data_IF_244473335302
#
_entry.id   IF_244473335302
#
_cell.length_a   1.000
_cell.length_b   1.000
_cell.length_c   1.000
_cell.angle_alpha   90.00
_cell.angle_beta   90.00
_cell.angle_gamma   90.00
#
_symmetry.space_group_name_H-M   'P 1'
#
loop_
_entity.id
_entity.type
_entity.pdbx_description
1 polymer ?
#
# COMPACT_ATOMS: atom_id res chain seq x y z
N UNK A 1 16.21 4.23 21.75
CA UNK A 1 15.97 2.85 21.52
C UNK A 1 15.15 2.25 22.79
N UNK A 2 14.51 1.01 22.22
CA UNK A 2 13.56 0.20 22.73
C UNK A 2 13.77 -0.46 24.03
N UNK A 3 13.52 -0.82 25.25
CA UNK A 3 14.18 -0.81 26.22
C UNK A 3 14.39 -2.32 26.83
N UNK A 4 14.46 -3.18 25.74
CA UNK A 4 15.21 -4.51 25.54
C UNK A 4 15.92 -4.68 24.33
N UNK A 5 16.40 -3.66 23.47
CA UNK A 5 17.28 -3.54 22.45
C UNK A 5 17.35 -5.13 21.88
N UNK A 6 18.36 -5.71 21.41
CA UNK A 6 18.24 -7.09 20.71
C UNK A 6 16.72 -7.85 21.00
N UNK A 7 16.53 -7.84 22.20
CA UNK A 7 15.52 -9.16 22.33
C UNK A 7 14.10 -8.38 21.66
N UNK A 8 13.72 -7.15 21.85
CA UNK A 8 12.86 -6.39 20.80
C UNK A 8 12.90 -6.43 19.66
N UNK A 9 14.25 -6.73 18.57
CA UNK A 9 14.35 -6.94 17.46
C UNK A 9 13.94 -8.30 17.02
N UNK A 10 14.37 -9.34 17.78
CA UNK A 10 14.21 -10.39 17.30
C UNK A 10 12.71 -10.65 17.32
N UNK A 11 11.83 -10.46 18.37
CA UNK A 11 10.61 -10.51 18.62
C UNK A 11 9.65 -10.12 17.53
N UNK A 12 9.79 -8.42 17.66
CA UNK A 12 9.45 -7.86 16.01
C UNK A 12 9.53 -8.97 15.20
N UNK A 13 10.96 -9.29 14.73
CA UNK A 13 11.39 -10.34 13.77
C UNK A 13 10.28 -11.34 13.30
N UNK A 14 10.29 -12.13 14.45
CA UNK A 14 9.29 -13.32 14.66
C UNK A 14 8.01 -12.99 14.59
N UNK A 15 7.27 -11.56 14.72
CA UNK A 15 5.92 -11.29 14.38
C UNK A 15 5.42 -11.22 12.83
N UNK A 16 6.87 -11.42 12.08
CA UNK A 16 6.34 -10.74 10.58
C UNK A 16 6.80 -12.42 9.82
N UNK A 17 6.91 -13.52 10.44
CA UNK A 17 7.26 -14.48 9.92
C UNK A 17 5.71 -15.24 9.37
N UNK A 18 4.52 -15.12 9.30
CA UNK A 18 3.53 -15.26 9.57
C UNK A 18 3.31 -14.44 7.95
N UNK A 19 4.23 -13.80 7.93
CA UNK A 19 3.61 -12.78 6.09
C UNK A 19 5.23 -13.19 5.36
N UNK A 20 5.72 -13.80 5.51
CA UNK A 20 6.86 -14.14 4.22
C UNK A 20 7.99 -12.73 4.31
N UNK A 21 8.06 -12.05 5.10
CA UNK A 21 8.52 -10.89 5.20
C UNK A 21 8.08 -9.57 4.44
N UNK A 22 6.73 -10.09 3.84
CA UNK A 22 6.24 -8.80 2.39
C UNK A 22 5.98 -7.45 3.22
N UNK A 23 6.42 -6.26 2.13
CA UNK A 23 6.44 -4.69 3.15
C UNK A 23 8.13 -4.77 3.25
N UNK A 24 8.66 -6.09 3.23
CA UNK A 24 9.93 -5.39 4.06
C UNK A 24 11.14 -5.98 3.11
N UNK A 25 11.12 -6.18 1.39
CA UNK A 25 11.78 -6.04 0.56
C UNK A 25 11.51 -4.94 -0.57
N UNK A 26 12.48 -4.55 -1.44
CA UNK A 26 12.08 -3.71 -2.35
C UNK A 26 12.22 -4.29 -3.64
N UNK A 27 11.61 -4.05 -4.55
CA UNK A 27 11.46 -4.25 -6.57
C UNK A 27 11.83 -2.91 -7.22
N UNK A 28 12.36 -2.86 -7.92
CA UNK A 28 12.97 -2.04 -8.81
C UNK A 28 12.02 -1.73 -9.80
N UNK A 29 11.53 -0.08 -9.51
CA UNK A 29 10.73 -0.09 -10.18
C UNK A 29 10.90 1.50 -10.94
N UNK A 30 10.06 1.89 -11.71
CA UNK A 30 9.81 3.34 -12.77
C UNK A 30 9.43 4.49 -11.85
N UNK A 31 9.72 5.49 -11.76
CA UNK A 31 9.90 6.27 -10.62
C UNK A 31 8.41 7.53 -11.11
N UNK A 32 7.69 7.37 -10.68
CA UNK A 32 5.93 7.89 -11.48
C UNK A 32 6.55 9.74 -10.66
N UNK A 33 6.42 10.44 -11.96
CA UNK A 33 6.58 12.10 -11.84
C UNK A 33 6.13 12.72 -10.80
N UNK A 34 4.81 12.32 -10.33
CA UNK A 34 3.31 12.80 -9.57
C UNK A 34 3.28 11.63 -8.69
N UNK A 35 3.50 11.84 -7.19
CA UNK A 35 2.80 10.88 -5.87
C UNK A 35 1.83 10.45 -6.20
N UNK A 36 0.81 8.85 -6.14
CA UNK A 36 -0.09 8.06 -6.29
C UNK A 36 -0.83 8.59 -5.01
N UNK A 37 -2.05 8.67 -5.10
CA UNK A 37 -2.76 9.18 -3.66
C UNK A 37 -3.75 7.72 -3.51
N UNK A 38 -3.19 7.23 -1.94
CA UNK A 38 -4.27 6.21 -1.59
C UNK A 38 -4.86 6.62 -0.52
N UNK A 39 -6.43 6.06 -0.55
CA UNK A 39 -7.04 6.27 0.47
C UNK A 39 -7.19 4.99 0.95
N UNK A 40 -6.65 5.25 2.36
CA UNK A 40 -6.70 3.55 3.38
C UNK A 40 -6.56 4.01 5.04
N UNK A 41 -6.47 2.96 5.82
CA UNK A 41 -6.37 3.11 6.92
C UNK A 41 -5.68 1.82 7.60
N UNK A 42 -4.40 1.98 8.64
CA UNK A 42 -3.67 1.08 8.92
C UNK A 42 -4.39 -0.10 9.87
N UNK A 43 -5.77 -0.45 10.32
CA UNK A 43 -6.56 -1.44 10.67
C UNK A 43 -7.17 -2.30 9.67
N UNK A 44 -7.17 -1.88 8.65
CA UNK A 44 -7.40 -3.02 7.58
C UNK A 44 -6.76 -3.90 6.88
N UNK A 45 -6.78 -5.07 6.97
CA UNK A 45 -5.94 -5.76 6.35
C UNK A 45 -5.85 -5.93 4.30
N UNK A 46 -6.75 -5.75 3.93
CA UNK A 46 -6.72 -5.36 2.36
C UNK A 46 -5.86 -3.85 2.04
N UNK A 47 -5.75 -2.55 2.81
CA UNK A 47 -5.21 -1.31 2.93
C UNK A 47 -3.76 -1.98 2.80
N UNK A 48 -3.63 -2.62 4.53
CA UNK A 48 -2.29 -2.88 3.85
C UNK A 48 -1.60 -3.80 2.35
N UNK A 49 -2.18 -4.94 2.41
CA UNK A 49 -2.04 -5.52 1.10
C UNK A 49 -1.17 -4.09 -0.30
N UNK A 50 -2.08 -3.25 -0.32
CA UNK A 50 -2.23 -2.33 -1.14
C UNK A 50 -0.68 -1.18 -1.03
N UNK A 51 -0.91 -0.99 0.72
CA UNK A 51 0.93 -0.05 0.53
C UNK A 51 1.64 -0.96 0.91
N UNK A 52 1.66 -2.45 0.79
CA UNK A 52 3.08 -3.29 0.62
C UNK A 52 3.58 -2.94 -0.52
N UNK A 53 2.71 -3.08 -1.33
CA UNK A 53 2.97 -3.56 -3.33
C UNK A 53 3.61 -2.10 -3.38
N UNK A 54 2.99 -0.64 -3.22
CA UNK A 54 3.22 0.94 -2.74
C UNK A 54 5.37 0.67 -2.58
N UNK A 55 5.45 0.47 -1.33
CA UNK A 55 6.37 0.33 -0.49
C UNK A 55 7.20 -0.37 -0.98
N UNK A 56 7.17 -1.56 -1.45
CA UNK A 56 7.89 -2.19 -2.08
C UNK A 56 8.25 -2.13 -3.54
N UNK A 57 7.46 -1.50 -4.01
CA UNK A 57 7.86 -0.98 -5.41
C UNK A 57 8.46 0.69 -5.11
N UNK A 58 8.48 1.04 -4.30
CA UNK A 58 9.37 2.58 -3.51
C UNK A 58 8.68 3.65 -4.65
N UNK A 59 7.31 3.08 -4.76
CA UNK A 59 6.55 4.49 -5.37
C UNK A 59 6.31 5.17 -4.76
N UNK A 60 6.57 6.78 -4.59
CA UNK A 60 6.07 7.81 -3.77
C UNK A 60 4.76 8.50 -3.84
N UNK A 61 3.67 7.95 -2.71
CA UNK A 61 2.53 8.19 -2.78
C UNK A 61 1.81 9.05 -1.39
N UNK A 62 0.66 9.49 -1.76
CA UNK A 62 -0.24 10.36 -0.61
C UNK A 62 -1.20 9.76 0.11
N UNK A 63 -0.70 9.24 1.57
CA UNK A 63 -1.56 8.58 2.52
C UNK A 63 -2.78 9.14 3.06
N UNK A 64 -3.94 9.06 2.40
CA UNK A 64 -5.09 9.60 3.59
C UNK A 64 -5.91 8.44 3.88
N UNK A 65 -5.42 8.92 5.50
CA UNK A 65 -5.74 8.04 6.31
C UNK A 65 -7.65 8.31 6.52
N UNK A 66 -8.49 7.21 6.14
CA UNK A 66 -9.68 6.69 6.52
C UNK A 66 -9.96 6.00 7.58
N UNK A 67 -9.68 6.10 8.89
CA UNK A 67 -9.76 5.64 9.57
C UNK A 67 -11.35 6.00 10.42
N UNK A 68 -11.59 4.67 11.23
CA UNK A 68 -13.46 5.05 11.75
C UNK A 68 -13.41 6.29 12.41
N UNK A 69 -14.02 7.82 12.06
CA UNK A 69 -14.13 9.12 12.80
C UNK A 69 -13.38 10.03 12.40
N UNK A 70 -12.52 9.83 10.88
CA UNK A 70 -11.36 10.44 10.27
C UNK A 70 -12.68 11.51 8.67
N UNK A 71 -12.82 12.60 9.03
CA UNK A 71 -13.58 13.32 8.45
C UNK A 71 -13.18 12.46 6.50
N UNK A 72 -11.94 12.34 5.96
CA UNK A 72 -11.75 11.73 4.74
C UNK A 72 -12.52 10.59 4.11
N UNK A 73 -12.91 9.99 5.30
CA UNK A 73 -13.72 9.10 4.95
C UNK A 73 -15.35 9.47 4.22
N UNK A 74 -16.14 11.00 5.29
CA UNK A 74 -16.84 11.59 4.31
C UNK A 74 -16.61 12.25 2.93
N UNK A 75 -15.72 12.37 2.76
CA UNK A 75 -14.94 12.63 1.24
C UNK A 75 -15.17 11.52 -0.09
N UNK A 76 -14.44 10.24 0.90
CA UNK A 76 -14.56 9.28 -0.03
C UNK A 76 -15.92 8.66 -0.62
N UNK A 77 -16.61 9.00 0.80
CA UNK A 77 -18.24 8.38 0.80
C UNK A 77 -18.89 9.72 -0.52
N UNK A 78 -18.84 10.98 0.24
CA UNK A 78 -19.11 11.98 -0.92
C UNK A 78 -18.74 11.93 -2.54
N UNK A 79 -17.39 11.53 -2.57
CA UNK A 79 -16.91 11.33 -4.29
C UNK A 79 -17.77 10.15 -5.07
N UNK A 80 -17.94 8.92 -3.85
CA UNK A 80 -18.52 7.42 -4.58
C UNK A 80 -19.79 6.89 -4.41
N UNK A 81 -20.29 7.80 -3.36
CA UNK A 81 -21.65 7.31 -2.50
C UNK A 81 -21.62 6.16 -1.80
N UNK A 82 -20.31 5.74 -1.83
CA UNK A 82 -19.76 4.72 -0.94
C UNK A 82 -18.38 4.19 -0.32
N UNK A 83 -18.69 4.11 0.82
CA UNK A 83 -16.98 3.95 1.74
C UNK A 83 -16.57 2.66 1.31
N UNK A 84 -15.19 2.48 0.51
CA UNK A 84 -14.49 1.37 0.49
C UNK A 84 -13.00 1.73 0.61
N UNK A 85 -12.22 0.55 0.98
CA UNK A 85 -10.63 0.76 0.98
C UNK A 85 -10.37 -0.41 1.29
N UNK A 86 -9.09 -0.41 0.44
CA UNK A 86 -8.23 0.66 -0.31
C UNK A 86 -9.01 1.25 -1.46
N UNK A 87 -8.62 2.39 -1.96
CA UNK A 87 -8.82 3.47 -2.93
C UNK A 87 -7.57 3.77 -3.68
N UNK A 88 -7.22 3.79 -5.33
CA UNK A 88 -6.25 4.48 -5.51
C UNK A 88 -6.41 5.66 -6.82
N UNK A 89 -6.32 6.80 -6.79
CA UNK A 89 -5.79 7.84 -7.93
C UNK A 89 -4.57 7.85 -8.27
N UNK A 90 -4.26 7.43 -9.13
CA UNK A 90 -2.45 7.82 -9.76
C UNK A 90 -2.85 8.83 -11.07
N UNK A 91 -2.09 10.11 -11.12
CA UNK A 91 -2.54 10.94 -11.79
C UNK A 91 -1.70 10.89 -12.33
N UNK A 92 -0.61 9.72 -13.30
CA UNK A 92 0.21 10.00 -14.29
C UNK A 92 -0.40 9.14 -15.20
N UNK A 93 -1.50 8.01 -14.88
CA UNK A 93 -1.84 7.41 -15.55
C UNK A 93 -3.62 7.73 -15.55
N UNK A 94 -4.29 8.21 -14.96
CA UNK A 94 -5.24 8.97 -14.58
C UNK A 94 -6.62 7.52 -14.47
N UNK A 95 -5.48 6.61 -13.61
CA UNK A 95 -6.52 5.36 -13.07
C UNK A 95 -7.03 5.83 -11.90
N UNK A 96 -8.07 5.48 -11.43
CA UNK A 96 -8.82 5.10 -10.48
C UNK A 96 -9.73 3.85 -9.98
N UNK A 97 -9.31 3.31 -9.09
CA UNK A 97 -10.07 1.32 -8.37
C UNK A 97 -9.50 1.59 -7.30
N UNK A 98 -11.01 0.35 -7.39
CA UNK A 98 -10.70 -0.21 -5.83
C UNK A 98 -10.24 -1.55 -5.70
N UNK A 99 -10.57 -2.63 -4.91
CA UNK A 99 -9.99 -3.67 -5.07
C UNK A 99 -8.32 -3.85 -4.68
N UNK A 100 -7.97 -4.15 -3.73
CA UNK A 100 -6.82 -4.58 -3.07
C UNK A 100 -5.87 -5.27 -4.29
N UNK A 101 -6.25 -6.37 -4.72
CA UNK A 101 -5.77 -7.38 -5.88
C UNK A 101 -5.66 -6.83 -6.90
N UNK A 102 -6.80 -6.38 -7.83
CA UNK A 102 -6.57 -5.53 -8.85
C UNK A 102 -5.55 -4.11 -8.43
N UNK A 103 -5.53 -3.08 -7.39
CA UNK A 103 -4.38 -2.28 -7.45
C UNK A 103 -2.89 -2.92 -7.26
N UNK A 104 -3.07 -4.25 -6.64
CA UNK A 104 -1.79 -4.72 -6.64
C UNK A 104 -0.58 -5.08 -7.83
N UNK A 105 -1.71 -5.89 -8.90
CA UNK A 105 -1.78 -6.19 -10.17
C UNK A 105 -1.56 -4.80 -10.84
N UNK A 106 -1.98 -3.69 -10.97
CA UNK A 106 -2.21 -2.77 -11.56
C UNK A 106 -0.45 -2.06 -11.46
N UNK A 107 -0.44 -1.70 -9.98
CA UNK A 107 0.72 -1.13 -9.30
C UNK A 107 2.28 -2.10 -10.22
N UNK A 108 1.82 -3.08 -10.24
CA UNK A 108 2.97 -4.41 -10.24
C UNK A 108 3.50 -4.24 -12.37
N UNK A 109 1.80 -4.29 -12.73
CA UNK A 109 2.26 -4.31 -14.43
C UNK A 109 2.94 -2.91 -14.93
N UNK A 110 2.14 -1.91 -14.06
CA UNK A 110 2.79 -0.14 -14.79
C UNK A 110 3.74 0.00 -14.66
N UNK A 111 4.32 -0.31 -13.19
CA UNK A 111 5.64 0.35 -12.53
C UNK A 111 6.78 -0.58 -12.16
N UNK A 112 6.93 -2.12 -12.67
CA UNK A 112 7.64 -2.48 -12.19
C UNK A 112 8.78 -2.60 -13.50
N UNK A 113 10.01 -2.94 -13.70
CA UNK A 113 10.65 -2.99 -14.61
C UNK A 113 10.59 -4.51 -14.50
N UNK A 114 10.71 -5.08 -13.99
CA UNK A 114 10.67 -6.78 -14.39
C UNK A 114 9.53 -7.51 -14.42
N UNK A 115 7.99 -7.29 -15.20
CA UNK A 115 7.17 -8.43 -14.80
C UNK A 115 6.93 -9.71 -14.86
N UNK A 116 8.19 -10.53 -15.74
CA UNK A 116 8.53 -11.88 -15.57
C UNK A 116 8.75 -12.41 -13.88
N UNK A 117 9.04 -11.89 -13.56
CA UNK A 117 9.00 -12.36 -11.93
C UNK A 117 8.40 -12.31 -10.76
N UNK A 118 6.94 -11.79 -11.27
CA UNK A 118 6.08 -11.29 -9.92
C UNK A 118 5.18 -12.58 -9.54
N UNK A 119 5.66 -13.67 -9.36
CA UNK A 119 5.10 -15.26 -9.18
C UNK A 119 6.10 -16.29 -8.29
N UNK A 120 7.21 -15.32 -8.37
CA UNK A 120 8.25 -16.16 -7.32
C UNK A 120 8.10 -15.50 -6.21
#
# INVERSE_FOLDING_TARGET
MLSLGLFTTITAGLAMIWRVWKGSSYTVSKLPPQPIEIWAYEGSPFCKIAREALVELELPHLLHSCARGSPKRQEIFKKHGLFQAPYIEDPNTGVKMFESAEIVEYLRATYTLYPQYQNL
#
